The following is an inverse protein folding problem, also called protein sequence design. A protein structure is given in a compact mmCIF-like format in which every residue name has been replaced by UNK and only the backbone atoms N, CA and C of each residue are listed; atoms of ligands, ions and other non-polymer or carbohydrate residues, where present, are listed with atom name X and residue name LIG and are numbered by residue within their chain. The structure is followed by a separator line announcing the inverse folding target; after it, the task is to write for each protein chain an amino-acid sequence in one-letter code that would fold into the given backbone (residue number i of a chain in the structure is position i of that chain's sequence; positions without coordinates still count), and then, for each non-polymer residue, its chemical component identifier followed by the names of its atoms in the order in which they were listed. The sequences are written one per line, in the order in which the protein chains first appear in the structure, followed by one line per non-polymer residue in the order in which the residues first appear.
data_IF_470832088782
#
_entry.id   IF_470832088782
#
_cell.length_a   1.000
_cell.length_b   1.000
_cell.length_c   1.000
_cell.angle_alpha   90.00
_cell.angle_beta   90.00
_cell.angle_gamma   90.00
#
_symmetry.space_group_name_H-M   'P 1'
#
loop_
_entity.id
_entity.type
_entity.pdbx_description
1 polymer ?
#
# COMPACT_ATOMS: atom_id res chain seq x y z
N UNK A 1 30.91 20.85 15.14
CA UNK A 1 31.17 19.46 15.47
C UNK A 1 30.12 18.28 15.39
N UNK A 2 30.91 17.30 14.48
CA UNK A 2 29.79 16.12 14.36
C UNK A 2 29.07 15.42 15.16
N UNK A 3 29.36 15.17 16.51
CA UNK A 3 29.03 14.79 17.88
C UNK A 3 27.82 15.87 18.09
N UNK A 4 27.69 16.94 18.05
CA UNK A 4 26.93 18.30 18.09
C UNK A 4 25.11 17.99 17.25
N UNK A 5 25.52 17.07 16.62
CA UNK A 5 24.12 17.53 15.60
C UNK A 5 23.11 16.02 16.27
N UNK A 6 21.76 16.40 16.07
CA UNK A 6 20.56 15.27 16.08
C UNK A 6 20.90 13.79 15.14
N UNK A 7 20.46 12.93 15.50
CA UNK A 7 20.19 11.48 14.71
C UNK A 7 20.14 11.95 13.15
N UNK A 8 18.85 13.20 13.27
CA UNK A 8 18.11 12.78 11.91
C UNK A 8 18.94 13.87 11.11
N UNK A 9 19.89 14.94 11.93
CA UNK A 9 20.89 16.09 11.11
C UNK A 9 21.69 15.33 10.50
N UNK A 10 22.13 14.14 11.53
CA UNK A 10 23.65 13.37 10.92
C UNK A 10 23.29 12.06 9.72
N UNK A 11 21.66 11.87 9.55
CA UNK A 11 21.06 10.79 8.44
C UNK A 11 21.45 11.83 7.39
N UNK A 12 20.89 13.14 7.38
CA UNK A 12 20.95 14.05 6.48
C UNK A 12 22.23 14.58 5.47
N UNK A 13 23.05 14.95 6.58
CA UNK A 13 24.68 15.10 6.20
C UNK A 13 24.96 13.95 5.47
N UNK A 14 25.32 12.71 6.22
CA UNK A 14 25.64 11.42 4.92
C UNK A 14 25.30 11.67 3.83
N UNK A 15 23.37 11.53 3.99
CA UNK A 15 23.02 11.13 2.75
C UNK A 15 23.42 12.61 1.59
N UNK A 16 22.97 13.57 2.08
CA UNK A 16 23.98 14.71 1.42
C UNK A 16 25.40 14.50 0.48
N UNK A 17 26.48 13.82 1.44
CA UNK A 17 27.70 13.69 0.95
C UNK A 17 27.85 12.35 0.45
N UNK A 18 27.00 11.25 0.30
CA UNK A 18 26.56 10.38 -0.59
C UNK A 18 26.40 10.68 -1.81
N UNK A 19 25.21 11.66 -2.04
CA UNK A 19 24.89 12.80 -3.08
C UNK A 19 25.69 13.39 -3.72
N UNK A 20 26.25 14.00 -3.09
CA UNK A 20 27.12 15.24 -3.95
C UNK A 20 28.99 13.92 -4.61
N UNK A 21 28.45 12.65 -4.22
CA UNK A 21 29.59 12.05 -4.51
C UNK A 21 28.92 11.54 -6.24
N UNK A 22 28.03 11.63 -7.03
CA UNK A 22 26.97 11.56 -7.88
C UNK A 22 27.09 10.11 -8.05
N UNK A 23 26.55 9.10 -7.35
CA UNK A 23 27.03 7.56 -7.50
C UNK A 23 25.51 7.36 -8.47
N UNK A 24 25.72 6.46 -9.04
CA UNK A 24 24.96 5.29 -10.06
C UNK A 24 23.70 4.42 -8.84
N UNK A 25 24.35 4.46 -8.00
CA UNK A 25 23.00 3.73 -7.19
C UNK A 25 23.64 4.10 -6.17
N UNK A 26 22.49 4.42 -4.79
CA UNK A 26 22.33 4.65 -3.75
C UNK A 26 22.20 3.42 -2.76
N UNK A 27 22.72 2.62 -2.16
CA UNK A 27 22.44 1.51 -0.74
C UNK A 27 22.19 2.16 0.59
N UNK A 28 21.10 2.14 1.11
CA UNK A 28 21.24 2.81 2.52
C UNK A 28 20.33 1.28 3.47
N UNK A 29 21.08 1.38 4.72
CA UNK A 29 20.60 0.47 5.33
C UNK A 29 19.79 1.35 6.21
N UNK A 30 18.54 0.88 6.93
CA UNK A 30 17.51 1.74 8.13
C UNK A 30 17.62 2.90 8.10
N UNK A 31 17.51 3.32 7.07
CA UNK A 31 17.65 4.96 6.52
C UNK A 31 16.82 5.78 7.61
N UNK A 32 15.23 5.23 8.14
CA UNK A 32 14.70 5.67 8.89
C UNK A 32 14.67 5.56 10.31
N UNK A 33 15.41 4.62 11.02
CA UNK A 33 16.13 4.59 12.20
C UNK A 33 15.81 5.79 13.00
N UNK A 34 15.80 5.63 14.03
CA UNK A 34 15.83 6.80 14.91
C UNK A 34 15.78 7.89 14.38
N UNK A 35 14.61 7.98 13.58
CA UNK A 35 13.73 9.36 12.96
C UNK A 35 12.69 9.57 13.67
N UNK A 36 12.13 10.63 13.41
CA UNK A 36 10.45 10.91 14.07
C UNK A 36 9.70 10.70 12.89
N UNK A 37 8.58 10.51 13.16
CA UNK A 37 8.09 10.61 11.63
C UNK A 37 7.54 11.68 10.64
N UNK A 38 8.05 12.57 11.18
CA UNK A 38 8.09 13.80 10.24
C UNK A 38 9.55 13.96 9.56
N UNK A 39 10.43 13.42 10.36
CA UNK A 39 12.06 13.12 9.60
C UNK A 39 12.15 11.86 8.85
N UNK A 40 11.00 10.69 9.03
CA UNK A 40 10.88 9.65 7.80
C UNK A 40 10.41 9.99 6.92
N UNK A 41 9.25 10.75 6.72
CA UNK A 41 8.36 11.25 5.34
C UNK A 41 9.55 12.11 4.32
N UNK A 42 10.08 13.10 5.27
CA UNK A 42 10.66 13.78 4.62
C UNK A 42 12.40 13.40 4.32
N UNK A 43 12.83 12.10 4.59
CA UNK A 43 13.76 11.54 4.16
C UNK A 43 13.59 11.09 2.66
N UNK A 44 12.59 10.13 2.75
CA UNK A 44 12.14 9.16 2.45
C UNK A 44 11.08 9.94 1.19
N UNK A 45 10.78 11.20 0.92
CA UNK A 45 10.47 12.25 -0.22
C UNK A 45 12.29 12.63 -1.28
N UNK A 46 12.36 12.79 -0.06
CA UNK A 46 14.18 13.12 -0.93
C UNK A 46 14.39 11.74 -1.73
N UNK A 47 14.87 10.74 -1.25
CA UNK A 47 14.74 9.42 -2.01
C UNK A 47 14.17 9.21 -2.82
N UNK A 48 12.76 9.36 -2.81
CA UNK A 48 12.05 9.54 -4.25
C UNK A 48 12.20 10.06 -5.08
N UNK A 49 12.85 11.65 -4.68
CA UNK A 49 12.95 12.51 -5.54
C UNK A 49 14.14 12.15 -6.51
N UNK A 50 15.13 11.74 -5.97
CA UNK A 50 16.46 11.64 -6.19
C UNK A 50 16.58 10.32 -7.55
N UNK A 51 15.12 9.46 -7.05
CA UNK A 51 15.13 7.56 -7.55
C UNK A 51 14.34 8.56 -9.53
N UNK A 52 13.38 9.67 -8.94
CA UNK A 52 12.47 9.76 -10.24
C UNK A 52 13.14 10.95 -10.63
N UNK A 53 13.40 11.96 -10.69
CA UNK A 53 14.03 13.30 -10.64
C UNK A 53 15.47 13.35 -11.60
N UNK A 54 16.01 12.46 -10.64
CA UNK A 54 17.24 12.25 -11.19
C UNK A 54 18.09 11.31 -11.77
N UNK A 55 16.72 9.67 -11.75
CA UNK A 55 17.33 9.07 -12.53
C UNK A 55 18.55 7.96 -11.56
N UNK A 56 18.59 8.32 -10.13
CA UNK A 56 19.59 7.93 -9.09
C UNK A 56 18.76 6.01 -8.76
N UNK A 57 19.47 5.04 -8.81
CA UNK A 57 18.79 3.88 -8.71
C UNK A 57 19.08 4.33 -7.01
N UNK A 58 17.76 3.94 -6.29
CA UNK A 58 18.48 3.72 -4.39
C UNK A 58 17.37 2.61 -4.36
N UNK A 59 18.32 2.02 -3.24
CA UNK A 59 18.30 0.41 -2.48
C UNK A 59 18.11 0.85 -1.32
N UNK A 60 16.69 0.71 -0.46
CA UNK A 60 17.05 0.84 1.00
C UNK A 60 16.47 -0.39 1.61
N UNK A 61 17.07 -0.21 2.96
CA UNK A 61 16.02 -1.66 3.56
C UNK A 61 15.02 -0.67 4.64
N UNK A 62 14.12 -1.85 5.13
CA UNK A 62 12.90 -0.67 6.00
C UNK A 62 12.30 -2.04 6.09
N UNK A 63 11.91 -1.61 7.69
CA UNK A 63 11.18 -2.21 8.40
C UNK A 63 9.48 -2.15 8.89
N UNK A 64 9.46 -0.85 8.40
CA UNK A 64 7.76 -0.34 8.69
C UNK A 64 7.21 -0.46 7.27
N UNK A 65 6.80 -1.50 6.93
CA UNK A 65 5.61 -1.87 5.88
C UNK A 65 4.73 -0.85 5.30
N UNK A 66 4.08 0.39 5.87
CA UNK A 66 3.17 1.48 5.43
C UNK A 66 4.09 2.24 4.83
N UNK A 67 5.23 2.63 5.32
CA UNK A 67 5.93 3.14 4.85
C UNK A 67 6.59 2.67 3.09
N UNK A 68 7.15 1.46 3.51
CA UNK A 68 7.77 0.67 1.97
C UNK A 68 6.57 0.63 1.00
N UNK A 69 5.27 0.43 1.51
CA UNK A 69 4.31 0.49 0.50
C UNK A 69 4.15 1.38 -0.12
N UNK A 70 4.16 2.66 0.55
CA UNK A 70 4.10 4.28 0.09
C UNK A 70 5.23 4.73 -1.30
N UNK A 71 6.55 3.96 -0.92
CA UNK A 71 7.48 4.79 -1.65
C UNK A 71 8.46 3.73 -2.54
N UNK A 72 8.15 2.49 -2.63
CA UNK A 72 8.77 1.18 -3.05
C UNK A 72 8.20 1.23 -4.41
N UNK A 73 9.11 1.35 -5.69
CA UNK A 73 8.62 0.89 -7.48
C UNK A 73 8.49 -0.91 -7.40
N UNK A 74 10.10 -1.62 -6.55
CA UNK A 74 10.01 -2.94 -6.60
C UNK A 74 10.36 -3.25 -5.18
N UNK A 75 10.26 -4.51 -4.62
CA UNK A 75 10.31 -4.97 -3.45
C UNK A 75 11.05 -6.49 -3.83
N UNK A 76 12.00 -6.69 -2.77
CA UNK A 76 12.20 -7.87 -2.43
C UNK A 76 12.22 -8.27 -0.80
N UNK A 77 12.02 -9.61 -0.94
CA UNK A 77 11.41 -9.64 0.66
C UNK A 77 12.85 -11.06 1.32
N UNK A 78 13.21 -10.18 2.14
CA UNK A 78 14.01 -10.94 3.09
C UNK A 78 13.89 -11.79 4.53
N UNK A 79 13.38 -12.47 4.26
CA UNK A 79 13.66 -13.76 5.65
C UNK A 79 14.31 -14.55 5.43
N UNK A 80 14.07 -15.15 7.21
CA UNK A 80 14.99 -16.35 7.64
C UNK A 80 15.18 -17.58 6.64
N UNK A 81 14.13 -17.41 5.25
CA UNK A 81 14.19 -19.01 4.62
C UNK A 81 14.76 -18.54 3.50
N UNK A 82 15.13 -16.89 3.17
CA UNK A 82 15.93 -16.61 1.90
C UNK A 82 15.43 -15.32 1.30
N UNK A 83 16.08 -15.45 -0.08
CA UNK A 83 15.77 -13.75 -0.09
C UNK A 83 14.40 -14.20 -1.73
N UNK A 84 13.23 -13.27 -1.69
CA UNK A 84 12.87 -13.92 -2.75
C UNK A 84 13.22 -12.53 -4.15
N UNK A 85 11.83 -13.35 -5.33
CA UNK A 85 12.39 -12.70 -6.17
C UNK A 85 11.90 -11.14 -6.11
N UNK A 86 12.32 -10.38 -7.18
CA UNK A 86 11.88 -8.60 -7.06
C UNK A 86 10.29 -8.93 -7.33
N UNK A 87 9.54 -8.13 -6.92
CA UNK A 87 8.21 -7.93 -6.96
C UNK A 87 7.79 -6.84 -7.39
N UNK A 88 6.61 -6.39 -7.58
CA UNK A 88 6.13 -5.49 -7.70
C UNK A 88 5.19 -4.56 -6.53
N UNK A 89 5.10 -3.61 -5.97
CA UNK A 89 4.51 -3.28 -4.97
C UNK A 89 3.06 -4.14 -4.28
N UNK A 90 2.18 -4.13 -5.67
CA UNK A 90 0.95 -4.33 -5.32
C UNK A 90 1.28 -6.58 -5.37
N UNK A 91 1.98 -7.20 -5.79
CA UNK A 91 2.48 -8.37 -5.38
C UNK A 91 3.04 -8.46 -3.75
N UNK A 92 3.62 -7.39 -3.68
CA UNK A 92 4.63 -7.59 -2.41
C UNK A 92 3.93 -7.51 -1.13
N UNK A 93 3.12 -6.68 -1.24
CA UNK A 93 1.83 -6.19 -0.01
C UNK A 93 0.90 -7.10 -0.28
N UNK A 94 0.62 -7.99 -1.20
CA UNK A 94 -0.47 -8.86 -1.42
C UNK A 94 -0.74 -9.93 0.77
N UNK A 95 -1.48 -10.00 0.42
CA UNK A 95 -2.35 -10.93 2.16
C UNK A 95 -1.36 -11.57 2.02
N UNK A 96 -1.49 -12.49 1.03
CA UNK A 96 -0.65 -13.95 1.14
C UNK A 96 0.82 -13.43 1.35
N UNK A 97 1.66 -13.04 0.49
CA UNK A 97 3.16 -12.79 0.80
C UNK A 97 3.27 -12.34 1.63
N UNK A 98 2.48 -11.35 2.70
CA UNK A 98 2.63 -10.70 4.27
C UNK A 98 2.47 -11.80 5.15
N UNK A 99 1.40 -12.39 4.78
CA UNK A 99 1.41 -13.55 6.10
C UNK A 99 2.45 -14.58 5.73
N UNK A 100 2.94 -14.88 4.66
CA UNK A 100 4.36 -16.14 4.35
C UNK A 100 5.28 -15.13 4.82
N UNK A 101 5.55 -14.27 4.61
CA UNK A 101 6.62 -12.94 5.02
C UNK A 101 7.07 -13.08 6.62
N UNK A 102 6.03 -13.20 7.15
CA UNK A 102 5.70 -12.91 8.88
C UNK A 102 5.33 -14.22 9.34
N UNK A 103 5.32 -15.19 8.96
CA UNK A 103 5.23 -16.36 9.10
C UNK A 103 3.24 -16.48 10.09
N UNK A 104 2.27 -15.60 9.67
CA UNK A 104 1.23 -15.33 10.15
C UNK A 104 0.19 -16.27 9.65
N UNK A 105 -0.48 -16.62 10.78
CA UNK A 105 -1.74 -17.39 10.23
C UNK A 105 -3.02 -16.33 10.19
N UNK A 106 -4.25 -16.84 9.97
CA UNK A 106 -5.39 -15.93 9.13
C UNK A 106 -5.81 -14.97 10.52
N UNK A 107 -6.10 -15.56 11.08
CA UNK A 107 -6.39 -15.03 12.19
C UNK A 107 -5.72 -13.98 12.86
N UNK A 108 -4.47 -14.09 13.02
CA UNK A 108 -3.34 -12.79 13.60
C UNK A 108 -3.13 -12.17 12.02
N UNK A 109 -3.03 -12.28 11.35
CA UNK A 109 -3.46 -11.00 9.99
C UNK A 109 -4.08 -10.41 10.45
N UNK A 110 -6.14 -10.69 10.46
CA UNK A 110 -6.85 -10.80 10.37
C UNK A 110 -6.81 -9.66 11.77
N UNK A 111 -6.53 -9.80 12.37
CA UNK A 111 -6.05 -8.94 14.07
C UNK A 111 -5.60 -7.64 13.75
N UNK A 112 -4.70 -7.51 12.91
CA UNK A 112 -3.72 -6.15 12.90
C UNK A 112 -4.22 -5.23 11.61
N UNK A 113 -4.81 -6.26 10.37
CA UNK A 113 -4.68 -5.73 8.95
C UNK A 113 -6.13 -5.85 8.37
N UNK A 114 -6.96 -6.19 9.23
CA UNK A 114 -8.58 -6.50 9.56
C UNK A 114 -8.94 -7.84 8.27
N UNK A 115 -10.06 -8.16 8.48
CA UNK A 115 -10.53 -9.40 7.79
C UNK A 115 -10.76 -9.07 6.23
N UNK A 116 -10.13 -10.20 5.39
CA UNK A 116 -10.10 -10.27 3.60
C UNK A 116 -10.88 -9.18 3.33
N UNK A 117 -10.98 -8.40 2.35
CA UNK A 117 -11.86 -7.45 1.84
C UNK A 117 -12.59 -8.29 0.91
N UNK A 118 -13.85 -7.99 0.99
CA UNK A 118 -14.57 -8.80 -0.01
C UNK A 118 -13.99 -8.72 -1.46
N UNK A 119 -13.64 -9.53 -1.84
CA UNK A 119 -13.71 -9.50 -3.36
C UNK A 119 -14.89 -8.83 -4.29
N UNK A 120 -13.97 -7.64 -4.59
CA UNK A 120 -15.33 -6.60 -5.30
C UNK A 120 -16.09 -7.56 -6.49
N UNK A 121 -17.40 -7.75 -7.15
CA UNK A 121 -18.11 -8.62 -7.45
C UNK A 121 -18.00 -8.32 -9.03
N UNK A 122 -16.76 -9.17 -9.17
CA UNK A 122 -16.57 -8.92 -11.09
C UNK A 122 -17.89 -8.90 -12.18
N UNK A 123 -18.00 -7.85 -11.93
CA UNK A 123 -19.28 -7.17 -13.02
C UNK A 123 -18.67 -7.27 -14.24
N UNK A 124 -19.44 -8.05 -15.23
CA UNK A 124 -19.53 -8.63 -16.64
C UNK A 124 -20.51 -8.06 -17.22
N UNK A 125 -21.23 -7.58 -16.89
CA UNK A 125 -22.14 -6.89 -17.49
C UNK A 125 -22.06 -5.21 -18.46
N UNK A 126 -22.10 -5.26 -19.78
CA UNK A 126 -22.04 -3.78 -20.31
C UNK A 126 -22.83 -3.68 -21.32
N UNK A 127 -23.55 -2.36 -21.13
CA UNK A 127 -24.87 -1.89 -21.58
C UNK A 127 -24.12 -0.96 -22.71
N UNK A 128 -24.47 -0.45 -24.01
CA UNK A 128 -24.72 -0.11 -25.17
C UNK A 128 -25.47 1.01 -24.73
N UNK A 129 -24.55 1.86 -24.91
CA UNK A 129 -25.06 4.08 -25.00
C UNK A 129 -24.38 4.27 -26.27
N UNK A 130 -25.07 4.53 -27.20
CA UNK A 130 -24.43 5.35 -28.54
C UNK A 130 -23.63 4.46 -28.97
N UNK A 131 -22.67 4.44 -29.81
CA UNK A 131 -21.47 3.73 -29.70
C UNK A 131 -20.53 3.54 -28.79
N UNK A 132 -20.75 3.45 -27.50
CA UNK A 132 -19.58 3.21 -26.53
C UNK A 132 -20.33 1.84 -25.94
N UNK A 133 -19.00 0.81 -25.40
CA UNK A 133 -19.59 -0.07 -24.76
C UNK A 133 -19.38 0.33 -23.29
N UNK A 134 -20.51 0.54 -22.25
CA UNK A 134 -20.10 0.82 -20.79
C UNK A 134 -20.43 -0.30 -19.79
N UNK A 135 -18.87 -0.33 -19.07
CA UNK A 135 -19.60 -1.45 -18.08
C UNK A 135 -20.01 -0.70 -17.22
N UNK A 136 -21.41 -2.01 -16.56
CA UNK A 136 -22.21 -1.67 -15.31
C UNK A 136 -20.85 -2.03 -14.11
N UNK A 137 -21.53 -1.10 -13.33
CA UNK A 137 -21.18 -1.23 -11.56
C UNK A 137 -21.82 -0.90 -11.00
N UNK A 138 -21.90 -1.02 -9.42
CA UNK A 138 -22.22 -0.27 -8.20
C UNK A 138 -21.37 1.06 -8.12
N UNK A 139 -22.08 2.32 -7.86
CA UNK A 139 -22.10 3.37 -7.09
C UNK A 139 -22.26 3.58 -5.87
N UNK A 140 -21.70 4.35 -5.14
CA UNK A 140 -22.06 4.48 -3.87
C UNK A 140 -23.48 4.58 -3.73
N UNK A 141 -24.26 5.31 -4.29
CA UNK A 141 -25.49 6.24 -4.68
C UNK A 141 -26.71 4.38 -4.55
N UNK A 142 -26.07 4.22 -5.50
CA UNK A 142 -26.63 2.55 -5.69
C UNK A 142 -26.96 1.58 -4.86
N UNK A 143 -25.71 1.36 -4.10
CA UNK A 143 -25.30 0.70 -2.75
C UNK A 143 -26.52 1.10 -1.56
N UNK A 144 -26.60 2.75 -2.03
CA UNK A 144 -27.29 3.46 -0.59
C UNK A 144 -28.62 2.72 -0.87
N UNK A 145 -29.30 2.71 -1.78
CA UNK A 145 -30.18 2.65 -2.82
C UNK A 145 -31.16 2.13 -2.31
N UNK A 146 -30.07 0.69 -2.67
CA UNK A 146 -30.37 -1.15 -2.15
C UNK A 146 -30.48 -0.96 -0.89
N UNK A 147 -29.48 -0.31 -0.34
CA UNK A 147 -29.57 -0.66 1.38
C UNK A 147 -30.96 0.00 1.91
N UNK A 148 -31.37 1.14 1.47
CA UNK A 148 -32.64 2.01 1.59
C UNK A 148 -33.50 1.02 1.47
N UNK A 149 -33.89 0.31 0.55
CA UNK A 149 -34.72 -0.52 0.04
C UNK A 149 -35.17 -2.01 0.70
N UNK A 150 -34.17 -2.72 1.22
CA UNK A 150 -33.83 -3.68 1.64
C UNK A 150 -34.60 -3.79 3.19
N UNK A 151 -34.19 -1.93 3.81
CA UNK A 151 -34.24 -1.68 5.31
C UNK A 151 -35.89 -1.39 5.27
N UNK A 152 -36.30 -0.60 4.30
CA UNK A 152 -36.96 -1.03 4.34
C UNK A 152 -38.75 -1.74 3.92
N UNK A 153 -37.80 -2.86 3.39
CA UNK A 153 -39.24 -4.32 3.39
C UNK A 153 -38.51 -4.76 4.78
N UNK A 154 -38.00 -4.75 5.28
CA UNK A 154 -37.70 -5.55 6.49
C UNK A 154 -38.94 -4.54 7.39
N UNK A 155 -38.91 -3.40 7.52
CA UNK A 155 -39.77 -2.62 8.46
C UNK A 155 -41.43 -3.09 8.26
N UNK A 156 -41.77 -3.16 6.69
CA UNK A 156 -42.84 -3.10 6.30
C UNK A 156 -43.64 -4.54 6.53
N UNK A 157 -42.63 -5.47 6.43
CA UNK A 157 -43.12 -7.02 5.74
C UNK A 157 -42.19 -7.73 7.55
N UNK A 158 -41.63 -7.54 8.14
CA UNK A 158 -41.18 -8.53 9.17
C UNK A 158 -39.89 -9.27 8.75
N UNK A 159 -39.68 -9.88 7.55
CA UNK A 159 -38.82 -10.38 7.06
C UNK A 159 -37.39 -9.91 6.10
N UNK A 160 -36.46 -10.19 6.29
CA UNK A 160 -34.97 -9.63 5.52
C UNK A 160 -35.24 -10.17 4.14
N UNK A 161 -35.45 -9.50 3.12
CA UNK A 161 -35.03 -9.98 1.60
C UNK A 161 -34.11 -10.26 1.39
N UNK A 162 -34.06 -12.12 0.45
CA UNK A 162 -32.94 -12.65 0.09
C UNK A 162 -32.18 -11.67 -1.08
N UNK A 163 -32.72 -10.98 -1.63
CA UNK A 163 -32.67 -10.21 -2.85
C UNK A 163 -33.27 -8.71 -2.65
N UNK A 164 -32.49 -7.78 -3.16
CA UNK A 164 -33.12 -6.53 -3.55
C UNK A 164 -32.77 -6.19 -5.18
N UNK A 165 -33.58 -5.24 -5.68
CA UNK A 165 -33.69 -5.15 -7.45
C UNK A 165 -33.68 -3.54 -7.41
N UNK A 166 -33.01 -2.54 -8.16
CA UNK A 166 -33.25 -1.39 -8.69
C UNK A 166 -33.89 -1.66 -10.06
N UNK A 167 -34.85 -1.30 -9.96
CA UNK A 167 -35.56 -0.73 -11.73
C UNK A 167 -34.91 0.06 -11.83
#
# INVERSE_FOLDING_TARGET
DFNCVSDGQRQRILLARAVCQQPQVLLLDEPTSFLDIKGKIELLTILQKLAHEQGLAVIVSLHELDMAQKIADVVVCVSPHGVSAPMSRAQAFARENIKALYGLTEEQYSAVFGPPKPEKPQFEHYVRSGQKLLRCGYTTGTCAALAAAGAARLLLTGTAPETVALR
#
